data_IF_768530662572
#
_entry.id   IF_768530662572
#
_cell.length_a   1.000
_cell.length_b   1.000
_cell.length_c   1.000
_cell.angle_alpha   90.00
_cell.angle_beta   90.00
_cell.angle_gamma   90.00
#
_symmetry.space_group_name_H-M   'P 1'
#
loop_
_entity.id
_entity.type
_entity.pdbx_description
1 polymer ?
#
# COMPACT_ATOMS: atom_id res chain seq x y z
N UNK A 1 3.49 -15.28 -23.28
CA UNK A 1 5.37 -15.20 -22.81
C UNK A 1 5.50 -14.14 -21.73
N UNK A 2 4.13 -13.46 -21.04
CA UNK A 2 4.52 -12.66 -19.96
C UNK A 2 4.37 -13.30 -18.58
N UNK A 3 4.18 -14.90 -18.69
CA UNK A 3 3.88 -15.27 -17.52
C UNK A 3 5.37 -16.38 -17.14
N UNK A 4 6.46 -15.71 -18.07
CA UNK A 4 7.51 -16.38 -17.69
C UNK A 4 8.95 -15.72 -17.48
N UNK A 5 8.44 -14.30 -17.38
CA UNK A 5 9.60 -13.16 -17.19
C UNK A 5 8.65 -12.48 -16.33
N UNK A 6 9.04 -12.32 -15.23
CA UNK A 6 8.34 -10.78 -14.48
C UNK A 6 8.86 -9.65 -14.98
N UNK A 7 9.94 -9.64 -14.79
CA UNK A 7 11.16 -8.65 -15.19
C UNK A 7 10.35 -7.65 -16.27
N UNK A 8 9.83 -8.49 -17.43
CA UNK A 8 8.98 -8.00 -18.05
C UNK A 8 7.72 -7.27 -18.32
N UNK A 9 6.93 -7.74 -17.03
CA UNK A 9 5.79 -7.58 -16.33
C UNK A 9 5.74 -6.16 -15.42
N UNK A 10 7.12 -6.10 -15.37
CA UNK A 10 6.89 -4.95 -13.99
C UNK A 10 7.64 -4.28 -14.39
N UNK A 11 8.40 -4.06 -15.30
CA UNK A 11 9.06 -2.77 -15.96
C UNK A 11 8.15 -1.52 -16.16
N UNK A 12 7.01 -1.34 -16.54
CA UNK A 12 6.16 -0.59 -17.20
C UNK A 12 6.37 -0.04 -15.63
N UNK A 13 6.61 1.87 -15.66
CA UNK A 13 6.49 2.84 -15.12
C UNK A 13 5.26 3.11 -14.62
N UNK A 14 4.06 2.79 -15.48
CA UNK A 14 2.59 3.55 -15.07
C UNK A 14 2.12 1.82 -14.21
N UNK A 15 2.53 0.52 -13.95
CA UNK A 15 1.99 -0.31 -12.71
C UNK A 15 2.51 -0.03 -11.76
N UNK A 16 4.10 0.89 -11.43
CA UNK A 16 4.44 1.57 -10.25
C UNK A 16 3.98 2.78 -9.86
N UNK A 17 2.98 3.39 -10.67
CA UNK A 17 1.97 4.40 -10.21
C UNK A 17 0.92 3.73 -9.69
N UNK A 18 0.26 2.66 -10.60
CA UNK A 18 -0.86 2.02 -10.29
C UNK A 18 -1.01 1.94 -8.67
N UNK A 19 -0.09 1.08 -8.58
CA UNK A 19 0.08 0.48 -6.80
C UNK A 19 0.59 1.45 -5.77
N UNK A 20 0.72 2.81 -6.45
CA UNK A 20 1.46 3.84 -5.03
C UNK A 20 -0.28 4.54 -4.61
N UNK A 21 -0.84 4.71 -6.11
CA UNK A 21 -2.65 4.69 -5.74
C UNK A 21 -3.09 3.90 -4.85
N UNK A 22 -2.82 2.60 -5.31
CA UNK A 22 -3.74 1.65 -4.81
C UNK A 22 -3.54 1.46 -2.56
N UNK A 23 -2.25 1.41 -2.65
CA UNK A 23 -2.19 1.71 -1.44
C UNK A 23 -2.32 2.89 -0.77
N UNK A 24 -2.15 4.10 -1.65
CA UNK A 24 -3.03 5.32 -0.82
C UNK A 24 -3.85 4.95 -0.62
N UNK A 25 -4.94 4.78 -1.57
CA UNK A 25 -6.23 4.28 -1.38
C UNK A 25 -6.73 3.69 0.09
N UNK A 26 -5.91 2.28 -0.10
CA UNK A 26 -6.52 1.55 0.86
C UNK A 26 -5.69 2.09 2.54
N UNK A 27 -4.70 3.06 2.97
CA UNK A 27 -4.75 3.85 3.63
C UNK A 27 -5.28 4.92 4.16
N UNK A 28 -6.11 5.62 3.28
CA UNK A 28 -6.85 6.78 3.31
C UNK A 28 -8.23 5.77 4.11
N UNK A 29 -8.26 4.33 3.53
CA UNK A 29 -9.71 3.59 4.24
C UNK A 29 -9.17 3.18 5.95
N UNK A 30 -7.92 3.25 6.01
CA UNK A 30 -7.55 2.99 7.12
C UNK A 30 -7.80 4.41 7.86
N UNK A 31 -7.30 5.52 7.41
CA UNK A 31 -7.42 6.62 8.42
C UNK A 31 -8.97 6.90 8.40
N UNK A 32 -10.19 6.78 7.66
CA UNK A 32 -11.16 6.96 7.28
C UNK A 32 -11.58 6.06 8.56
N UNK A 33 -11.49 4.89 8.80
CA UNK A 33 -11.95 4.09 9.44
C UNK A 33 -11.79 4.12 10.93
N UNK A 34 -10.41 5.04 11.40
CA UNK A 34 -9.92 5.18 13.02
C UNK A 34 -10.08 6.55 12.84
N UNK A 35 -10.94 7.90 12.01
CA UNK A 35 -11.17 8.78 12.65
C UNK A 35 -9.95 9.54 12.29
N UNK A 36 -8.74 9.32 11.48
CA UNK A 36 -7.60 10.25 11.72
C UNK A 36 -6.79 9.98 12.77
N UNK A 37 -6.57 8.74 14.00
CA UNK A 37 -6.63 8.85 14.96
C UNK A 37 -4.77 8.70 14.77
N UNK A 38 -4.04 9.42 15.80
CA UNK A 38 -2.81 9.51 15.58
C UNK A 38 -2.01 8.04 15.52
N UNK A 39 -1.93 7.17 16.00
CA UNK A 39 -1.54 5.94 15.91
C UNK A 39 -2.13 4.88 14.08
N UNK A 40 -2.95 5.49 13.30
CA UNK A 40 -3.32 5.10 12.42
C UNK A 40 -2.65 6.19 11.18
N UNK A 41 -2.47 7.41 11.68
CA UNK A 41 -1.49 8.21 10.82
C UNK A 41 0.24 7.60 10.94
N UNK A 42 0.57 7.10 12.30
CA UNK A 42 2.03 6.88 12.41
C UNK A 42 2.11 5.29 11.32
N UNK A 43 1.03 4.65 11.62
CA UNK A 43 1.41 3.38 10.72
C UNK A 43 1.15 3.60 9.29
N UNK A 44 -0.11 4.07 8.66
CA UNK A 44 -0.04 4.71 6.96
C UNK A 44 1.42 5.18 7.04
N UNK A 45 1.70 6.37 7.52
CA UNK A 45 3.02 6.77 7.43
C UNK A 45 3.96 5.91 6.78
N UNK A 46 4.16 4.81 8.08
CA UNK A 46 5.54 4.30 8.22
C UNK A 46 5.21 3.06 6.78
N UNK A 47 3.72 2.44 6.70
CA UNK A 47 3.41 1.65 5.34
C UNK A 47 3.80 2.70 3.33
N UNK A 48 3.32 3.89 4.08
CA UNK A 48 3.80 4.99 2.63
C UNK A 48 5.29 5.17 2.53
N UNK A 49 6.24 4.98 3.64
CA UNK A 49 6.95 5.50 3.52
C UNK A 49 8.26 3.90 2.71
N UNK A 50 7.96 3.12 3.22
CA UNK A 50 8.11 1.54 3.00
C UNK A 50 8.13 1.44 1.58
N UNK A 51 6.88 1.62 1.03
CA UNK A 51 6.28 1.63 -0.65
C UNK A 51 7.42 2.83 -1.16
N UNK A 52 7.53 3.94 -0.57
CA UNK A 52 7.73 4.95 -1.59
C UNK A 52 9.59 4.55 -1.69
N UNK A 53 10.44 3.75 -0.09
CA UNK A 53 11.82 3.10 -0.03
C UNK A 53 11.85 2.56 -1.32
N UNK A 54 10.56 1.35 -1.55
CA UNK A 54 10.41 0.19 -2.89
C UNK A 54 10.56 0.82 -4.23
N UNK A 55 9.94 1.68 -4.40
CA UNK A 55 9.68 2.35 -5.21
C UNK A 55 10.58 3.73 -6.33
N UNK A 56 11.21 4.36 -4.94
CA UNK A 56 11.95 5.84 -5.66
C UNK A 56 13.16 5.14 -6.14
N UNK A 57 14.19 4.39 -5.89
CA UNK A 57 15.37 3.65 -6.22
C UNK A 57 14.97 3.06 -7.63
N UNK A 58 14.00 2.56 -8.29
CA UNK A 58 13.45 2.10 -9.69
C UNK A 58 13.59 3.35 -10.46
N UNK A 59 12.79 4.00 -9.98
CA UNK A 59 12.30 5.29 -10.49
C UNK A 59 13.47 6.55 -10.68
N UNK A 60 14.41 6.49 -9.87
CA UNK A 60 15.76 7.56 -9.89
C UNK A 60 16.61 7.04 -11.41
N UNK A 61 16.54 5.42 -10.96
CA UNK A 61 17.90 4.73 -11.86
C UNK A 61 16.97 4.65 -13.32
N UNK A 62 15.76 4.44 -13.95
CA UNK A 62 15.11 4.51 -14.85
C UNK A 62 15.21 5.81 -15.38
N UNK A 63 15.44 6.96 -14.58
CA UNK A 63 15.77 8.48 -15.26
C UNK A 63 17.18 8.68 -15.50
N UNK A 64 17.99 8.36 -14.95
CA UNK A 64 19.50 8.53 -14.87
C UNK A 64 20.05 7.45 -15.86
N UNK A 65 19.59 6.11 -16.18
CA UNK A 65 20.31 5.22 -16.46
C UNK A 65 19.19 4.49 -17.73
N UNK A 66 18.57 5.05 -19.11
CA UNK A 66 17.61 4.62 -19.81
C UNK A 66 17.59 3.05 -20.59
N UNK A 67 19.23 2.83 -20.54
CA UNK A 67 19.48 1.11 -20.85
C UNK A 67 18.79 0.05 -19.82
N UNK A 68 18.49 -0.97 -20.67
CA UNK A 68 17.70 -1.51 -19.57
C UNK A 68 18.33 -2.60 -18.47
N UNK A 69 19.19 -2.13 -17.76
CA UNK A 69 19.39 -2.86 -16.25
C UNK A 69 18.54 -2.99 -15.54
N UNK A 70 17.21 -3.04 -16.34
CA UNK A 70 15.58 -2.86 -15.30
C UNK A 70 15.59 -4.47 -14.48
N UNK A 71 16.18 -5.39 -14.92
CA UNK A 71 16.13 -6.53 -13.61
C UNK A 71 16.53 -6.88 -12.63
N UNK A 72 17.40 -5.86 -11.54
CA UNK A 72 18.31 -5.73 -10.83
C UNK A 72 17.21 -5.40 -9.64
N UNK A 73 16.76 -3.72 -10.41
CA UNK A 73 15.85 -2.69 -9.87
C UNK A 73 13.98 -3.01 -9.25
N UNK A 74 14.04 -4.43 -9.52
CA UNK A 74 12.75 -4.63 -9.58
C UNK A 74 12.48 -5.50 -8.04
N UNK A 75 13.67 -5.98 -7.20
CA UNK A 75 13.88 -6.97 -6.27
C UNK A 75 12.91 -6.17 -5.33
N UNK A 76 12.97 -4.81 -5.19
CA UNK A 76 12.36 -3.92 -4.33
C UNK A 76 11.29 -3.83 -4.47
N UNK A 77 10.63 -3.87 -5.87
CA UNK A 77 9.55 -3.64 -6.22
C UNK A 77 8.53 -5.12 -5.62
N UNK A 78 8.96 -6.09 -5.72
CA UNK A 78 8.41 -6.98 -5.21
C UNK A 78 7.85 -6.80 -3.42
N UNK A 79 8.79 -6.12 -3.00
CA UNK A 79 8.00 -5.98 -1.34
C UNK A 79 6.84 -5.05 -1.29
N UNK A 80 6.42 -4.41 -2.75
CA UNK A 80 5.17 -4.02 -2.77
C UNK A 80 3.65 -5.21 -2.78
N UNK A 81 3.94 -6.22 -2.95
CA UNK A 81 2.79 -7.24 -2.83
C UNK A 81 2.57 -7.60 -0.87
N UNK A 82 3.81 -8.08 -0.32
CA UNK A 82 3.85 -7.69 1.05
C UNK A 82 3.19 -6.27 1.68
N UNK A 83 3.20 -5.22 1.12
CA UNK A 83 3.10 -4.08 1.68
C UNK A 83 1.63 -3.96 1.49
N UNK A 84 1.07 -4.07 0.21
CA UNK A 84 -0.70 -4.22 -0.13
C UNK A 84 -0.93 -5.53 0.50
N UNK A 85 -0.87 -6.60 0.86
CA UNK A 85 -1.16 -7.67 1.72
C UNK A 85 -1.81 -7.15 3.43
N UNK A 86 -0.56 -6.27 4.02
CA UNK A 86 -0.58 -5.95 5.15
C UNK A 86 -1.51 -4.34 5.42
N UNK A 87 -1.49 -3.95 4.33
CA UNK A 87 -2.57 -2.72 4.50
C UNK A 87 -3.86 -2.91 4.61
N UNK A 88 -3.92 -3.96 3.40
CA UNK A 88 -5.55 -5.02 3.03
C UNK A 88 -5.91 -5.28 4.18
N UNK A 89 -5.13 -6.03 4.84
CA UNK A 89 -5.65 -6.80 6.30
C UNK A 89 -5.74 -5.81 7.58
N UNK A 90 -4.79 -4.67 7.27
CA UNK A 90 -5.39 -3.43 8.18
C UNK A 90 -6.75 -2.73 7.89
N UNK A 91 -7.06 -2.23 7.06
CA UNK A 91 -8.58 -2.25 6.22
C UNK A 91 -9.62 -3.05 7.02
N UNK A 92 -9.67 -4.26 6.81
CA UNK A 92 -10.35 -5.52 7.16
C UNK A 92 -10.49 -5.32 8.60
N UNK A 93 -9.86 -5.19 9.44
CA UNK A 93 -9.61 -4.94 11.21
C UNK A 93 -9.85 -3.50 11.57
N UNK A 94 -9.57 -2.36 10.87
CA UNK A 94 -9.98 -1.40 11.06
C UNK A 94 -11.24 -0.61 11.02
N UNK A 95 -11.95 -1.33 9.93
CA UNK A 95 -13.67 -1.07 9.54
C UNK A 95 -14.30 -2.22 10.36
N UNK A 96 -13.99 -3.38 10.48
CA UNK A 96 -14.61 -4.57 11.42
C UNK A 96 -14.90 -3.84 13.04
N UNK A 97 -13.29 -2.99 13.73
CA UNK A 97 -13.39 -2.18 14.92
C UNK A 97 -14.30 -1.67 14.56
N UNK A 98 -14.81 -0.56 13.79
CA UNK A 98 -16.07 0.66 13.37
C UNK A 98 -16.73 0.28 13.55
N UNK A 99 -17.35 -1.27 12.72
CA UNK A 99 -18.84 -1.30 12.65
C UNK A 99 -19.10 -2.00 14.21
N UNK A 100 -18.32 -2.79 14.77
CA UNK A 100 -18.55 -3.43 16.44
C UNK A 100 -18.70 -2.39 17.45
N UNK A 101 -17.44 -1.48 17.45
CA UNK A 101 -18.04 -0.16 18.54
C UNK A 101 -19.08 0.44 17.88
N UNK A 102 -19.98 0.59 16.77
CA UNK A 102 -21.17 1.60 16.50
C UNK A 102 -21.97 0.53 16.88
N UNK A 103 -22.24 -0.61 17.02
CA UNK A 103 -23.61 -1.72 17.32
C UNK A 103 -23.28 -1.79 19.08
N UNK A 104 -22.36 -1.57 19.69
CA UNK A 104 -22.22 -1.67 21.14
C UNK A 104 -22.52 -0.09 21.46
N UNK A 105 -22.48 0.57 20.92
CA UNK A 105 -22.52 2.04 21.19
C UNK A 105 -24.71 2.35 20.96
N UNK A 106 -25.51 1.48 20.00
CA UNK A 106 -26.20 1.40 19.95
C UNK A 106 -27.23 0.72 20.78
N UNK A 107 -26.65 -0.14 21.10
CA UNK A 107 -27.37 -1.02 22.36
C UNK A 107 -27.48 -0.61 24.05
N UNK A 108 -26.62 0.38 24.43
CA UNK A 108 -26.43 0.77 25.29
C UNK A 108 -27.39 2.19 25.42
N UNK A 109 -27.81 2.73 24.22
CA UNK A 109 -29.14 3.94 24.23
C UNK A 109 -30.24 3.19 24.74
N UNK A 110 -30.54 1.99 24.64
CA UNK A 110 -31.27 1.72 24.61
C UNK A 110 -31.95 0.70 25.86
N UNK A 111 -30.99 0.78 27.31
CA UNK A 111 -31.40 1.09 28.25
C UNK A 111 -31.45 1.66 29.03
#
# INVERSE_FOLDING_TARGET
MWLINPATAFSDPLFRIIWLLELAVLLLLVLLALRWSRKAWIGSGVLFTLALAAILPGWISQIIYPDPIGAIIDIPLLMMFPLMGISLIWVVIAWTIRLTSSRRRARSSTR
#
